data_IF_539529852743
#
_entry.id   IF_539529852743
#
_cell.length_a   1.000
_cell.length_b   1.000
_cell.length_c   1.000
_cell.angle_alpha   90.00
_cell.angle_beta   90.00
_cell.angle_gamma   90.00
#
_symmetry.space_group_name_H-M   'P 1'
#
loop_
_entity.id
_entity.type
_entity.pdbx_description
1 polymer ?
#
# COMPACT_ATOMS: atom_id res chain seq x y z
N UNK A 1 3.50 -8.17 26.76
CA UNK A 1 2.94 -8.35 25.21
C UNK A 1 4.19 -9.16 24.16
N UNK A 2 3.09 -10.39 23.62
CA UNK A 2 3.76 -11.51 22.69
C UNK A 2 4.53 -11.32 21.99
N UNK A 3 4.69 -11.83 21.15
CA UNK A 3 5.83 -11.85 19.79
C UNK A 3 4.70 -12.13 18.87
N UNK A 4 3.34 -12.80 18.86
CA UNK A 4 2.22 -13.13 18.18
C UNK A 4 1.72 -11.73 18.35
N UNK A 5 1.31 -11.07 19.56
CA UNK A 5 0.49 -9.58 19.76
C UNK A 5 1.00 -8.60 18.90
N UNK A 6 2.73 -8.66 18.60
CA UNK A 6 2.89 -7.80 18.03
C UNK A 6 2.91 -7.70 16.21
N UNK A 7 3.30 -9.01 15.64
CA UNK A 7 2.56 -9.75 14.75
C UNK A 7 1.75 -8.65 14.06
N UNK A 8 0.50 -9.38 14.66
CA UNK A 8 -0.85 -8.92 14.22
C UNK A 8 -1.08 -7.27 14.67
N UNK A 9 -0.33 -6.55 15.63
CA UNK A 9 -0.45 -5.55 15.32
C UNK A 9 0.11 -4.42 14.24
N UNK A 10 1.20 -4.85 13.71
CA UNK A 10 2.35 -4.74 12.85
C UNK A 10 2.00 -4.91 11.06
N UNK A 11 0.82 -5.80 11.51
CA UNK A 11 0.12 -6.55 10.24
C UNK A 11 -0.80 -5.65 9.67
N UNK A 12 -1.57 -5.36 11.55
CA UNK A 12 -2.71 -3.92 11.25
C UNK A 12 -2.07 -2.58 10.73
N UNK A 13 -1.16 -1.96 11.09
CA UNK A 13 -0.23 -0.93 10.89
C UNK A 13 -0.19 -1.18 9.07
N UNK A 14 0.25 -2.28 8.98
CA UNK A 14 0.62 -2.25 7.01
C UNK A 14 -0.66 -2.42 6.66
N UNK A 15 -1.46 -3.15 6.79
CA UNK A 15 -2.78 -2.82 6.13
C UNK A 15 -3.29 -1.35 6.25
N UNK A 16 -3.60 -0.94 6.97
CA UNK A 16 -3.66 0.60 7.20
C UNK A 16 -3.17 1.47 5.89
N UNK A 17 -1.84 1.12 6.17
CA UNK A 17 -0.65 1.80 5.23
C UNK A 17 -1.11 1.64 3.43
N UNK A 18 -0.80 0.51 3.46
CA UNK A 18 -1.26 -0.17 2.30
C UNK A 18 -2.70 0.21 1.89
N UNK A 19 -3.64 -0.18 2.30
CA UNK A 19 -5.20 -0.77 1.88
C UNK A 19 -6.27 0.55 1.92
N UNK A 20 -5.49 1.63 2.94
CA UNK A 20 -6.54 2.34 3.42
C UNK A 20 -7.10 1.90 4.62
N UNK A 21 -7.23 1.39 6.09
CA UNK A 21 -7.77 1.41 6.74
C UNK A 21 -7.83 1.56 8.38
N UNK A 22 -8.75 1.01 9.47
CA UNK A 22 -8.61 1.14 10.32
C UNK A 22 -6.90 1.34 11.18
N UNK A 23 -6.65 2.49 11.72
CA UNK A 23 -5.72 2.92 12.33
C UNK A 23 -5.48 1.95 13.46
N UNK A 24 -4.37 0.66 14.04
CA UNK A 24 -4.67 0.35 15.11
C UNK A 24 -4.29 1.54 16.29
N UNK A 25 -4.75 1.58 17.73
CA UNK A 25 -4.49 2.17 18.67
C UNK A 25 -2.96 2.29 19.07
N UNK A 26 -2.92 3.54 19.62
CA UNK A 26 -1.34 3.74 20.08
C UNK A 26 -0.67 4.43 18.64
N UNK A 27 -1.32 4.46 17.55
CA UNK A 27 -0.38 5.51 16.22
C UNK A 27 -1.36 6.85 16.11
N UNK A 28 -1.24 7.87 15.70
CA UNK A 28 -1.46 8.63 15.03
C UNK A 28 -2.29 8.60 13.67
N UNK A 29 -3.62 8.94 13.75
CA UNK A 29 -4.14 8.64 12.41
C UNK A 29 -4.09 9.62 11.24
N UNK A 30 -3.76 10.86 11.64
CA UNK A 30 -2.93 11.82 10.61
C UNK A 30 -1.50 11.21 10.08
N UNK A 31 -0.74 10.81 11.29
CA UNK A 31 0.64 10.66 10.26
C UNK A 31 0.31 9.25 9.80
N UNK A 32 -0.24 8.51 9.62
CA UNK A 32 -0.69 7.03 9.02
C UNK A 32 -1.55 7.55 7.70
N UNK A 33 -2.32 8.28 7.46
CA UNK A 33 -3.01 8.77 6.40
C UNK A 33 -1.90 9.02 5.77
N UNK A 34 -0.95 10.07 5.86
CA UNK A 34 -0.26 10.85 5.12
C UNK A 34 0.94 10.18 4.92
N UNK A 35 0.98 8.93 5.16
CA UNK A 35 2.17 7.92 5.17
C UNK A 35 1.64 7.14 3.90
N UNK A 36 0.34 6.65 4.07
CA UNK A 36 -0.49 5.67 3.26
C UNK A 36 -1.02 6.23 1.79
N UNK A 37 -0.73 7.62 2.04
CA UNK A 37 -1.16 8.35 1.06
C UNK A 37 -0.10 8.23 -0.28
N UNK A 38 1.13 8.06 0.43
CA UNK A 38 2.93 7.88 -0.62
C UNK A 38 2.53 6.39 -0.84
N UNK A 39 2.11 5.48 0.01
CA UNK A 39 2.34 4.18 -0.05
C UNK A 39 1.58 3.64 -1.25
N UNK A 40 0.24 4.13 -1.58
CA UNK A 40 -0.99 4.10 -2.64
C UNK A 40 -0.31 4.30 -3.84
N UNK A 41 -0.32 6.03 -3.86
CA UNK A 41 0.48 6.62 -5.20
C UNK A 41 1.90 5.96 -5.52
N UNK A 42 2.47 5.23 -5.07
CA UNK A 42 3.50 4.16 -5.26
C UNK A 42 3.70 3.23 -6.77
N UNK A 43 2.32 2.53 -5.65
CA UNK A 43 1.70 1.16 -5.42
C UNK A 43 1.01 1.31 -6.98
N UNK A 44 0.07 2.75 -7.29
CA UNK A 44 -0.56 2.78 -8.48
C UNK A 44 0.26 3.11 -9.70
N UNK A 45 1.02 3.85 -9.39
CA UNK A 45 2.14 4.33 -10.42
C UNK A 45 3.11 3.05 -10.84
N UNK A 46 3.25 2.48 -9.89
CA UNK A 46 4.16 0.71 -10.50
C UNK A 46 2.74 -0.08 -11.62
N UNK A 47 1.49 -0.15 -11.01
CA UNK A 47 0.29 -0.54 -11.63
C UNK A 47 0.55 0.05 -13.06
N UNK A 48 0.76 1.57 -13.24
CA UNK A 48 0.07 2.16 -14.56
C UNK A 48 1.32 1.68 -15.23
N UNK A 49 2.50 1.58 -14.75
CA UNK A 49 3.51 1.18 -15.40
C UNK A 49 3.62 0.26 -15.83
N UNK A 50 3.31 -0.90 -15.10
CA UNK A 50 3.25 -2.35 -16.09
C UNK A 50 2.21 -2.05 -17.20
N UNK A 51 0.78 -1.52 -17.28
CA UNK A 51 -0.37 -1.89 -17.68
C UNK A 51 0.13 -0.66 -19.22
N UNK A 52 1.18 0.05 -19.01
CA UNK A 52 1.68 0.98 -20.19
C UNK A 52 2.76 0.20 -20.55
N UNK A 53 3.49 -0.65 -20.95
CA UNK A 53 3.97 -1.88 -21.04
C UNK A 53 3.71 -2.43 -21.97
N UNK A 54 2.40 -3.43 -21.13
CA UNK A 54 1.47 -4.41 -22.03
C UNK A 54 0.66 -3.58 -23.38
N UNK A 55 0.28 -2.31 -22.88
CA UNK A 55 -0.20 -1.09 -24.23
C UNK A 55 0.63 -1.12 -25.30
N UNK A 56 2.06 -0.63 -24.94
CA UNK A 56 2.84 -0.55 -26.07
C UNK A 56 3.52 -2.13 -26.61
N UNK A 57 3.84 -3.06 -26.32
CA UNK A 57 3.61 -4.64 -26.64
C UNK A 57 2.76 -5.07 -28.02
N UNK A 58 1.17 -4.42 -27.17
CA UNK A 58 0.00 -4.55 -27.99
C UNK A 58 -0.36 -3.50 -29.37
N UNK A 59 0.81 -3.10 -29.54
CA UNK A 59 0.53 -2.35 -30.90
C UNK A 59 1.90 -2.54 -31.62
N UNK A 60 2.74 -3.63 -30.85
CA UNK A 60 3.49 -4.13 -32.16
C UNK A 60 3.51 -5.40 -31.88
N UNK A 61 2.84 -6.34 -32.30
CA UNK A 61 2.22 -7.54 -32.47
C UNK A 61 0.90 -7.34 -33.49
N UNK A 62 0.86 -7.44 -34.78
CA UNK A 62 0.23 -7.40 -35.36
C UNK A 62 -1.48 -7.94 -35.41
#
# INVERSE_FOLDING_TARGET
>A
MTRDALARRQEALVRALVAGGPVPPGFDPVAVAAAGEVCRHKRDAHAGATRGSDRWWSRLLP
#
